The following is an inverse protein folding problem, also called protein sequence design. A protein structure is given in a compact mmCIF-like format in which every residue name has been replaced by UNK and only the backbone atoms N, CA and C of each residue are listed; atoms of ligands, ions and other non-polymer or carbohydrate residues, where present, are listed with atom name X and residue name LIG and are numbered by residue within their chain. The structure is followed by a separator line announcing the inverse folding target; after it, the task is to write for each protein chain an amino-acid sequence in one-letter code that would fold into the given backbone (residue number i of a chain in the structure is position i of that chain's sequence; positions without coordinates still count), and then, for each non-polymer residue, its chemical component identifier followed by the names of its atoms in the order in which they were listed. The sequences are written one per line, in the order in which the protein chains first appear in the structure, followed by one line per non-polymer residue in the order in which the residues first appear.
data_IF_810576946281
#
_entry.id   IF_810576946281
#
_cell.length_a   1.000
_cell.length_b   1.000
_cell.length_c   1.000
_cell.angle_alpha   90.00
_cell.angle_beta   90.00
_cell.angle_gamma   90.00
#
_symmetry.space_group_name_H-M   'P 1'
#
loop_
_entity.id
_entity.type
_entity.pdbx_description
1 polymer ?
#
# COMPACT_ATOMS: atom_id res chain seq x y z
N UNK A 1 -17.92 2.59 4.53
CA UNK A 1 -17.75 3.94 5.29
C UNK A 1 -18.97 4.44 5.73
N UNK A 2 -19.16 4.94 6.83
CA UNK A 2 -20.55 5.83 6.95
C UNK A 2 -21.34 6.46 6.26
N UNK A 3 -22.29 6.24 6.44
CA UNK A 3 -23.07 7.30 5.45
C UNK A 3 -22.74 8.60 4.93
N UNK A 4 -23.28 9.34 4.08
CA UNK A 4 -22.44 10.59 3.60
C UNK A 4 -21.42 10.54 4.09
N UNK A 5 -20.35 10.31 4.05
CA UNK A 5 -19.17 9.81 4.49
C UNK A 5 -18.38 10.25 2.92
N UNK A 6 -17.35 11.29 2.53
CA UNK A 6 -16.76 11.45 1.62
C UNK A 6 -16.02 10.43 0.95
N UNK A 7 -15.40 10.05 0.04
CA UNK A 7 -14.90 8.80 0.00
C UNK A 7 -12.97 9.11 0.18
N UNK A 8 -12.59 7.97 0.91
CA UNK A 8 -11.28 7.64 1.18
C UNK A 8 -10.37 8.12 0.08
N UNK A 9 -9.42 8.97 0.45
CA UNK A 9 -8.59 9.29 -0.75
C UNK A 9 -7.15 8.89 -0.14
N UNK A 10 -5.86 8.69 -1.30
CA UNK A 10 -4.36 8.74 -0.70
C UNK A 10 -3.92 10.18 0.06
N UNK A 11 -4.40 11.34 -0.10
CA UNK A 11 -3.70 12.15 0.57
C UNK A 11 -4.73 12.45 2.46
N UNK A 12 -5.65 11.97 2.13
CA UNK A 12 -6.45 11.91 3.76
C UNK A 12 -5.46 10.58 4.47
N UNK A 13 -5.18 9.86 4.26
CA UNK A 13 -4.43 8.75 5.10
C UNK A 13 -3.14 9.15 5.21
N UNK A 14 -2.19 10.12 4.31
CA UNK A 14 -1.09 10.46 4.79
C UNK A 14 -1.01 12.25 5.61
N UNK A 15 -2.43 13.01 5.42
CA UNK A 15 -2.55 13.83 6.97
C UNK A 15 -2.74 13.02 8.06
N UNK A 16 -3.69 12.35 7.92
CA UNK A 16 -3.53 11.64 9.24
C UNK A 16 -2.38 10.62 9.92
N UNK A 17 -1.61 9.99 9.23
CA UNK A 17 -0.09 10.09 9.84
C UNK A 17 0.63 11.51 10.43
N UNK A 18 0.35 12.48 9.44
CA UNK A 18 1.55 13.53 9.86
C UNK A 18 1.56 14.28 11.34
N UNK A 19 0.30 14.10 12.24
CA UNK A 19 0.05 14.23 13.08
C UNK A 19 0.03 13.08 14.76
N UNK A 20 0.10 11.81 13.91
CA UNK A 20 -0.03 10.72 14.54
C UNK A 20 1.27 9.83 14.69
N UNK A 21 2.32 10.38 13.39
CA UNK A 21 3.22 9.28 13.69
C UNK A 21 4.49 9.70 13.74
N UNK A 22 5.54 9.58 14.18
CA UNK A 22 7.05 10.47 13.39
C UNK A 22 6.90 10.23 11.89
N UNK A 23 8.18 11.72 11.38
CA UNK A 23 8.01 11.62 10.30
C UNK A 23 8.37 10.36 9.19
N UNK A 24 9.52 10.03 9.90
CA UNK A 24 9.59 8.57 8.97
C UNK A 24 9.03 7.90 8.79
N UNK A 25 7.84 7.10 9.67
CA UNK A 25 7.19 6.28 9.67
C UNK A 25 6.29 6.83 8.61
N UNK A 26 5.88 7.54 8.21
CA UNK A 26 4.67 8.33 7.60
C UNK A 26 5.04 7.84 5.41
N UNK A 27 4.05 7.05 5.11
CA UNK A 27 4.27 6.56 4.10
C UNK A 27 4.25 6.87 3.03
N UNK A 28 5.20 6.99 2.32
CA UNK A 28 5.57 7.78 0.81
C UNK A 28 4.69 7.73 -0.11
N UNK A 29 4.10 6.71 -0.81
CA UNK A 29 2.92 6.03 -1.36
C UNK A 29 1.94 5.86 -1.11
N UNK A 30 1.21 6.05 -1.32
CA UNK A 30 -0.61 5.22 -0.77
C UNK A 30 -1.38 5.11 -2.23
N UNK A 31 -1.60 3.57 -2.20
CA UNK A 31 -2.65 3.23 -3.08
C UNK A 31 -3.93 2.73 -2.48
N UNK A 32 -4.82 3.35 -2.77
CA UNK A 32 -6.45 2.60 -2.54
C UNK A 32 -6.45 0.92 -3.94
N UNK A 33 -7.14 0.37 -2.96
CA UNK A 33 -7.55 -0.64 -3.49
C UNK A 33 -8.90 -1.25 -2.83
N UNK A 34 -9.44 -2.09 -4.19
CA UNK A 34 -10.74 -2.38 -3.47
C UNK A 34 -11.02 -3.64 -2.65
N UNK A 35 -9.73 -4.50 -2.83
CA UNK A 35 -9.07 -5.51 -2.22
C UNK A 35 -7.72 -6.30 -1.83
N UNK A 36 -7.07 -6.55 -1.12
CA UNK A 36 -5.97 -7.21 -0.75
C UNK A 36 -5.32 -8.37 -1.87
N UNK A 37 -4.53 -9.07 -2.22
CA UNK A 37 -3.93 -10.34 -2.44
C UNK A 37 -4.25 -11.08 -1.14
N UNK A 38 -4.96 -11.88 -1.13
CA UNK A 38 -5.15 -12.77 0.00
C UNK A 38 -5.14 -14.57 -0.32
N UNK A 39 -4.17 -15.25 0.68
CA UNK A 39 -4.52 -16.59 0.64
C UNK A 39 -5.31 -17.06 0.66
N UNK A 40 -5.49 -18.57 0.11
CA UNK A 40 -7.12 -19.06 0.09
C UNK A 40 -7.44 -19.44 1.18
N UNK A 41 -7.13 -19.23 2.81
CA UNK A 41 -7.63 -18.78 4.07
C UNK A 41 -7.28 -17.62 4.59
N UNK A 42 -7.64 -17.04 3.52
CA UNK A 42 -8.19 -15.10 3.87
C UNK A 42 -6.85 -14.40 4.17
N UNK A 43 -6.02 -14.53 4.67
CA UNK A 43 -4.76 -14.00 4.84
C UNK A 43 -4.43 -12.98 3.91
N UNK A 44 -3.79 -12.16 4.21
CA UNK A 44 -3.05 -10.86 3.26
C UNK A 44 -1.76 -11.30 3.05
N UNK A 45 -1.34 -11.50 1.57
CA UNK A 45 -0.17 -12.03 0.69
C UNK A 45 0.81 -10.77 0.55
N UNK A 46 1.82 -10.23 1.70
CA UNK A 46 2.40 -9.14 1.43
C UNK A 46 3.22 -9.62 0.68
N UNK A 47 4.19 -10.52 -0.25
CA UNK A 47 5.32 -10.34 -0.96
C UNK A 47 4.83 -10.81 -2.38
N UNK A 48 3.26 -10.72 -2.38
CA UNK A 48 2.65 -10.55 -3.53
C UNK A 48 2.50 -8.88 -3.81
N UNK A 49 1.89 -8.07 -2.15
CA UNK A 49 1.90 -6.59 -2.44
C UNK A 49 3.28 -6.07 -2.60
N UNK A 50 4.43 -6.74 -1.96
CA UNK A 50 5.63 -6.13 -2.33
C UNK A 50 5.79 -6.06 -3.78
N UNK A 51 5.66 -7.25 -4.55
CA UNK A 51 5.68 -7.28 -5.79
C UNK A 51 5.17 -6.58 -6.74
N UNK A 52 3.77 -6.42 -6.88
CA UNK A 52 3.25 -4.98 -7.11
C UNK A 52 3.08 -3.77 -7.08
N UNK A 53 3.55 -3.47 -5.97
CA UNK A 53 4.46 -1.63 -5.83
C UNK A 53 5.30 -1.78 -6.34
N UNK A 54 6.38 -2.98 -6.42
CA UNK A 54 7.93 -2.70 -7.24
C UNK A 54 7.72 -2.14 -9.00
N UNK A 55 6.41 -3.36 -9.26
CA UNK A 55 6.37 -2.39 -10.64
C UNK A 55 5.54 -1.90 -10.81
N UNK A 56 4.54 -1.22 -9.81
CA UNK A 56 3.68 -0.03 -9.64
C UNK A 56 4.33 1.43 -10.00
N UNK A 57 5.65 1.50 -8.84
CA UNK A 57 6.48 2.29 -8.59
C UNK A 57 7.63 2.34 -9.79
N UNK A 58 7.49 1.50 -10.93
CA UNK A 58 8.55 1.75 -11.64
C UNK A 58 10.03 1.14 -11.05
N UNK A 59 10.40 0.34 -9.85
CA UNK A 59 11.01 0.01 -9.03
C UNK A 59 11.83 -1.37 -9.81
N UNK A 60 13.26 -1.56 -10.26
CA UNK A 60 13.63 -2.94 -10.92
C UNK A 60 13.63 -3.63 -9.43
N UNK A 61 13.43 -4.92 -9.51
CA UNK A 61 13.44 -5.92 -8.64
C UNK A 61 14.73 -6.43 -8.86
N UNK A 62 15.54 -6.18 -7.28
CA UNK A 62 17.30 -6.82 -7.74
C UNK A 62 17.20 -7.80 -7.82
N UNK A 63 16.01 -8.45 -8.00
CA UNK A 63 15.92 -10.35 -8.05
C UNK A 63 15.32 -10.80 -9.19
N UNK A 64 16.32 -10.28 -10.40
CA UNK A 64 16.26 -10.83 -11.52
C UNK A 64 17.12 -10.98 -12.07
N UNK A 65 18.36 -11.27 -11.48
CA UNK A 65 19.44 -12.20 -11.80
C UNK A 65 19.85 -13.55 -11.48
N UNK A 66 19.49 -14.99 -12.14
CA UNK A 66 19.38 -15.67 -12.32
C UNK A 66 19.67 -15.91 -13.60
N UNK A 67 21.06 -16.51 -14.15
CA UNK A 67 21.16 -17.26 -15.59
C UNK A 67 20.24 -18.14 -16.17
#
# INVERSE_FOLDING_TARGET
MRSGAAPLTAQDVKRYCQGHLAHYKIPRYVQLVDQFPMTVTGKVRKVEMRERAITLLGRVSPRSVSG
#
